data_IF_402943725596
#
_entry.id   IF_402943725596
#
_cell.length_a   1.000
_cell.length_b   1.000
_cell.length_c   1.000
_cell.angle_alpha   90.00
_cell.angle_beta   90.00
_cell.angle_gamma   90.00
#
_symmetry.space_group_name_H-M   'P 1'
#
loop_
_entity.id
_entity.type
_entity.pdbx_description
1 polymer ?
#
# COMPACT_ATOMS: atom_id res chain seq x y z
N UNK A 1 5.41 1.50 5.27
CA UNK A 1 5.61 2.81 6.12
C UNK A 1 6.63 2.04 7.43
N UNK A 2 6.57 0.75 8.05
CA UNK A 2 7.25 0.38 9.15
C UNK A 2 9.17 0.34 8.51
N UNK A 3 9.10 -0.22 7.32
CA UNK A 3 11.00 -0.22 6.59
C UNK A 3 11.26 1.25 6.68
N UNK A 4 10.56 2.21 6.34
CA UNK A 4 11.41 3.90 6.99
C UNK A 4 11.34 4.37 8.24
N UNK A 5 10.34 4.26 8.92
CA UNK A 5 10.45 4.42 10.08
C UNK A 5 9.81 3.38 10.84
N UNK A 6 10.51 1.86 11.72
CA UNK A 6 10.10 1.35 12.03
C UNK A 6 9.47 1.16 13.85
N UNK A 7 8.80 0.82 14.07
CA UNK A 7 7.98 0.96 15.58
C UNK A 7 9.06 0.62 16.69
N UNK A 8 9.93 -0.30 16.45
CA UNK A 8 10.55 -0.29 17.72
C UNK A 8 11.94 -0.61 16.84
N UNK A 9 13.04 0.46 17.32
CA UNK A 9 14.35 0.98 16.69
C UNK A 9 15.29 -0.31 17.39
N UNK A 10 14.83 -1.02 18.03
CA UNK A 10 15.83 -2.47 18.46
C UNK A 10 15.34 -3.29 18.01
N UNK A 11 14.50 -3.30 17.32
CA UNK A 11 13.88 -5.15 16.43
C UNK A 11 13.55 -4.20 15.25
N UNK A 12 14.31 -4.08 13.94
CA UNK A 12 13.60 -3.38 12.70
C UNK A 12 13.18 -4.70 12.06
N UNK A 13 12.50 -5.77 12.82
CA UNK A 13 11.77 -6.88 11.58
C UNK A 13 11.07 -5.88 10.87
N UNK A 14 11.27 -5.79 9.34
CA UNK A 14 10.52 -6.47 8.55
C UNK A 14 9.80 -7.84 8.22
N UNK A 15 8.27 -8.18 7.84
CA UNK A 15 7.78 -9.39 7.00
C UNK A 15 7.51 -8.86 5.81
N UNK A 16 6.98 -10.15 5.12
CA UNK A 16 6.55 -9.52 3.91
C UNK A 16 5.46 -9.34 3.50
N UNK A 17 5.01 -8.67 4.67
CA UNK A 17 4.04 -7.20 4.32
C UNK A 17 4.09 -6.58 3.89
N UNK A 18 5.89 -6.05 4.30
CA UNK A 18 6.03 -4.72 3.41
C UNK A 18 6.34 -5.34 1.83
N UNK A 19 5.84 -6.21 1.50
CA UNK A 19 6.18 -6.26 0.03
C UNK A 19 4.56 -6.09 -0.44
N UNK A 20 3.64 -7.05 0.62
CA UNK A 20 1.97 -6.60 0.10
C UNK A 20 1.95 -4.73 0.07
N UNK A 21 2.54 -3.95 0.77
CA UNK A 21 2.47 -2.33 0.40
C UNK A 21 2.84 -2.49 -0.77
N UNK A 22 3.75 -2.55 -1.10
CA UNK A 22 4.82 -2.72 -2.67
C UNK A 22 3.90 -2.42 -4.03
N UNK A 23 2.56 -4.19 -3.74
CA UNK A 23 2.51 -4.21 -4.59
C UNK A 23 1.00 -3.54 -4.36
N UNK A 24 0.58 -3.07 -3.72
CA UNK A 24 -0.76 -2.20 -3.85
C UNK A 24 -0.12 -1.13 -4.24
N UNK A 25 0.98 -0.66 -4.16
CA UNK A 25 1.57 0.62 -4.87
C UNK A 25 1.56 1.05 -6.49
N UNK A 26 2.27 -0.79 -6.62
CA UNK A 26 2.49 -1.18 -8.03
C UNK A 26 0.81 -1.80 -8.25
N UNK A 27 0.36 -1.89 -8.12
CA UNK A 27 -1.33 -2.07 -8.73
C UNK A 27 -1.79 -0.66 -8.76
N UNK A 28 -1.76 0.48 -7.94
CA UNK A 28 -2.25 1.92 -8.26
C UNK A 28 -1.60 2.15 -9.93
N UNK A 29 -0.22 1.69 -9.99
CA UNK A 29 0.89 3.18 -10.30
C UNK A 29 0.15 1.96 -12.06
N UNK A 30 0.47 1.05 -12.18
CA UNK A 30 -0.24 -0.12 -13.00
C UNK A 30 -1.89 0.60 -13.72
N UNK A 31 -2.56 0.28 -12.83
CA UNK A 31 -4.13 0.71 -13.18
C UNK A 31 -4.46 2.31 -13.65
N UNK A 32 -3.74 2.82 -12.91
CA UNK A 32 -3.72 4.92 -13.15
C UNK A 32 -2.99 5.00 -14.23
N UNK A 33 -1.97 4.34 -14.85
CA UNK A 33 -0.89 4.58 -15.56
C UNK A 33 -0.08 5.73 -14.61
N UNK A 34 0.33 6.24 -13.50
CA UNK A 34 0.25 7.00 -13.09
C UNK A 34 1.09 6.67 -11.66
N UNK A 35 2.41 6.63 -10.79
CA UNK A 35 2.58 6.73 -10.09
C UNK A 35 2.23 7.88 -8.97
N UNK A 36 1.85 7.25 -7.72
CA UNK A 36 1.07 7.82 -6.83
C UNK A 36 1.52 9.21 -6.13
N UNK A 37 2.94 9.34 -6.22
CA UNK A 37 3.72 10.58 -5.32
C UNK A 37 4.43 11.06 -6.63
N UNK A 38 3.96 11.74 -8.02
CA UNK A 38 4.37 12.15 -8.34
C UNK A 38 4.75 13.74 -8.88
N UNK A 39 4.43 14.22 -7.02
CA UNK A 39 5.00 15.56 -6.85
C UNK A 39 5.57 15.40 -5.95
N UNK A 40 6.23 14.60 -5.76
CA UNK A 40 7.45 14.72 -4.95
C UNK A 40 9.03 15.18 -5.42
N UNK A 41 9.56 15.50 -5.17
CA UNK A 41 10.77 16.39 -5.33
C UNK A 41 12.13 15.00 -5.25
N UNK A 42 12.04 14.21 -4.57
CA UNK A 42 13.25 13.25 -4.19
C UNK A 42 12.70 12.21 -3.17
N UNK A 43 13.39 11.40 -2.63
CA UNK A 43 13.20 9.71 -2.27
C UNK A 43 13.14 10.48 -1.02
N UNK A 44 13.42 11.31 -0.21
CA UNK A 44 12.92 11.91 0.89
C UNK A 44 12.19 12.27 1.39
N UNK A 45 11.18 12.91 0.21
CA UNK A 45 9.65 13.28 0.14
C UNK A 45 8.78 12.41 0.55
N UNK A 46 8.80 11.58 -0.66
CA UNK A 46 8.17 10.21 -0.86
C UNK A 46 7.99 9.68 0.45
N UNK A 47 9.49 9.11 1.07
CA UNK A 47 9.67 8.11 2.48
C UNK A 47 8.57 9.52 3.67
N UNK A 48 8.73 10.81 3.27
CA UNK A 48 7.93 11.35 4.47
C UNK A 48 6.46 10.94 4.44
N UNK A 49 6.06 10.78 3.26
CA UNK A 49 4.53 11.16 2.52
C UNK A 49 4.02 9.64 3.17
N UNK A 50 4.79 8.50 2.47
CA UNK A 50 4.44 7.65 2.72
C UNK A 50 4.25 7.42 4.50
N UNK A 51 4.91 7.89 5.41
CA UNK A 51 4.69 7.92 6.60
C UNK A 51 3.57 9.07 7.37
N UNK A 52 3.36 9.69 6.46
CA UNK A 52 2.91 10.53 7.23
C UNK A 52 0.93 11.34 6.64
N UNK A 53 1.27 10.83 5.04
CA UNK A 53 -0.09 11.23 4.72
C UNK A 53 -0.95 9.74 5.15
N UNK A 54 -2.18 9.83 4.40
CA UNK A 54 -3.12 8.50 4.26
C UNK A 54 -2.54 7.67 2.80
N UNK A 55 -3.26 6.51 2.80
CA UNK A 55 -2.17 5.93 1.49
C UNK A 55 -3.16 6.24 0.63
N UNK A 56 -2.04 6.29 -0.88
CA UNK A 56 -3.21 6.42 -2.01
C UNK A 56 -3.93 5.67 -2.34
N UNK A 57 -5.00 6.12 -3.28
CA UNK A 57 -6.50 5.23 -3.25
C UNK A 57 -6.73 5.19 -4.93
N UNK A 58 -7.68 4.74 -5.37
CA UNK A 58 -8.05 4.36 -6.92
C UNK A 58 -8.45 5.82 -7.34
N UNK A 59 -9.05 6.03 -8.06
CA UNK A 59 -9.74 7.98 -8.55
C UNK A 59 -11.12 7.09 -7.89
N UNK A 60 -11.78 8.03 -7.31
CA UNK A 60 -13.59 7.45 -6.89
C UNK A 60 -14.37 7.72 -7.85
N UNK A 61 -14.19 8.23 -8.86
CA UNK A 61 -15.13 8.72 -9.81
C UNK A 61 -15.51 7.52 -11.34
N UNK A 62 -13.90 6.69 -11.38
CA UNK A 62 -13.62 5.77 -11.77
C UNK A 62 -14.46 4.32 -12.23
N UNK A 63 -15.19 4.44 -12.88
CA UNK A 63 -16.08 3.62 -12.99
C UNK A 63 -15.26 2.30 -13.70
N UNK A 64 -14.25 2.50 -13.93
CA UNK A 64 -12.95 1.61 -14.52
C UNK A 64 -12.61 0.20 -13.62
N UNK A 65 -12.95 0.70 -11.96
CA UNK A 65 -12.10 -0.23 -11.22
C UNK A 65 -13.41 -1.22 -10.64
N UNK A 66 -13.40 -2.57 -10.24
CA UNK A 66 -14.20 -3.28 -9.44
C UNK A 66 -13.95 -2.99 -8.28
N UNK A 67 -15.26 -3.18 -7.52
CA UNK A 67 -15.53 -2.95 -6.02
C UNK A 67 -14.41 -3.94 -4.97
N UNK A 68 -13.73 -5.12 -5.84
CA UNK A 68 -12.75 -5.95 -5.16
C UNK A 68 -11.59 -5.86 -5.54
N UNK A 69 -11.02 -5.31 -6.61
CA UNK A 69 -9.68 -4.55 -6.72
C UNK A 69 -10.00 -3.24 -5.82
N UNK A 70 -11.03 -2.44 -5.56
CA UNK A 70 -10.53 -1.64 -5.05
C UNK A 70 -10.41 -1.86 -3.42
N UNK A 71 -11.03 -3.36 -2.77
CA UNK A 71 -11.02 -3.63 -1.46
C UNK A 71 -9.55 -3.71 -1.55
N UNK A 72 -9.06 -4.75 -2.20
CA UNK A 72 -7.81 -5.65 -2.47
C UNK A 72 -6.97 -4.68 -2.30
N UNK A 73 -6.71 -3.74 -2.91
CA UNK A 73 -5.91 -2.44 -3.16
C UNK A 73 -5.82 -2.06 -1.47
N UNK A 74 -6.71 -1.50 -0.78
CA UNK A 74 -7.21 -0.95 0.28
C UNK A 74 -6.45 -2.36 1.36
N UNK A 75 -6.63 -3.21 0.82
CA UNK A 75 -6.10 -4.36 2.58
C UNK A 75 -4.87 -4.43 2.08
N UNK A 76 -4.16 -4.37 0.51
CA UNK A 76 -2.56 -4.31 0.67
C UNK A 76 -1.87 -2.48 1.17
N UNK A 77 -2.57 -1.31 1.37
CA UNK A 77 -2.02 -0.70 2.04
C UNK A 77 -2.20 0.06 3.55
N UNK A 78 -2.98 -1.07 4.08
CA UNK A 78 -3.40 -0.43 5.60
C UNK A 78 -1.69 -0.30 5.99
N UNK A 79 -1.98 0.77 6.85
CA UNK A 79 0.06 2.11 7.17
C UNK A 79 0.21 0.83 8.48
N UNK A 80 -0.92 0.27 9.60
CA UNK A 80 -0.50 -0.79 10.69
C UNK A 80 -0.36 -1.76 9.87
N UNK A 81 1.04 -1.75 9.40
CA UNK A 81 1.29 -3.25 9.22
C UNK A 81 1.11 -5.06 10.15
N UNK A 82 0.72 -4.27 11.32
CA UNK A 82 0.53 -5.78 12.46
C UNK A 82 -1.21 -6.01 11.62
N UNK A 83 -2.12 -4.80 10.94
CA UNK A 83 -3.61 -4.85 10.50
C UNK A 83 -3.22 -5.71 8.68
N UNK A 84 -2.44 -5.09 8.48
CA UNK A 84 -2.05 -5.59 6.78
C UNK A 84 -2.12 -7.17 6.84
N UNK A 85 -2.45 -8.00 5.90
CA UNK A 85 -2.82 -9.26 5.88
C UNK A 85 -1.64 -10.28 5.11
N UNK A 86 -1.22 -10.94 5.44
CA UNK A 86 -0.50 -12.08 4.80
C UNK A 86 -0.98 -12.34 3.65
N UNK A 87 0.13 -12.90 2.50
CA UNK A 87 -0.14 -13.65 1.41
C UNK A 87 -1.70 -14.75 1.05
N UNK A 88 -1.36 -15.25 2.72
CA UNK A 88 -2.51 -16.55 2.59
C UNK A 88 -4.08 -15.83 2.56
N UNK A 89 -4.09 -14.66 3.70
CA UNK A 89 -5.30 -13.99 3.58
C UNK A 89 -5.66 -12.90 2.45
N UNK A 90 -4.60 -12.77 1.87
CA UNK A 90 -5.02 -11.94 0.26
C UNK A 90 -5.43 -12.79 -0.84
N UNK A 91 -5.08 -14.03 -0.85
CA UNK A 91 -5.70 -15.02 -1.99
C UNK A 91 -7.16 -15.62 -1.46
N UNK A 92 -7.80 -15.35 0.23
CA UNK A 92 -8.95 -15.98 -0.07
C UNK A 92 -9.83 -14.79 -0.36
N UNK A 93 -9.60 -13.15 -0.60
CA UNK A 93 -10.16 -12.56 -1.02
C UNK A 93 -11.23 -12.74 -2.11
N UNK A 94 -11.75 -13.98 -2.56
CA UNK A 94 -12.98 -14.25 -3.48
C UNK A 94 -13.38 -15.79 -3.85
N UNK A 95 -13.43 -16.25 -2.44
CA UNK A 95 -14.41 -17.79 -2.29
C UNK A 95 -15.75 -17.20 -1.53
N UNK A 96 -16.74 -17.21 -2.15
CA UNK A 96 -18.15 -16.92 -2.03
C UNK A 96 -18.81 -15.43 -2.44
#
# INVERSE_FOLDING_TARGET
PERIEPPDPTRPDYDIRADVWSLGITLIELGTNKYPYVDCKNEFDVMSRIVTEEPPELPTNSIQFSADFRSFIKLCLIKDYKQRPKYKQLMVSNEY
#
